data_IF_588095549373
#
_entry.id   IF_588095549373
#
_cell.length_a   1.000
_cell.length_b   1.000
_cell.length_c   1.000
_cell.angle_alpha   90.00
_cell.angle_beta   90.00
_cell.angle_gamma   90.00
#
_symmetry.space_group_name_H-M   'P 1'
#
loop_
_entity.id
_entity.type
_entity.pdbx_description
1 polymer ?
#
# COMPACT_ATOMS: atom_id res chain seq x y z
N UNK A 1 -1.59 13.51 -11.05
CA UNK A 1 -2.91 13.47 -11.90
C UNK A 1 -3.53 12.24 -11.23
N UNK A 2 -3.16 10.91 -11.40
CA UNK A 2 -3.07 9.74 -11.23
C UNK A 2 -3.62 9.13 -9.92
N UNK A 3 -2.77 9.70 -9.18
CA UNK A 3 -2.99 9.49 -7.40
C UNK A 3 -3.79 10.26 -7.01
N UNK A 4 -4.18 11.64 -7.63
CA UNK A 4 -4.80 12.73 -7.11
C UNK A 4 -7.13 12.39 -7.17
N UNK A 5 -7.07 11.26 -8.70
CA UNK A 5 -7.78 10.52 -8.54
C UNK A 5 -8.63 10.06 -7.69
N UNK A 6 -7.84 9.73 -7.24
CA UNK A 6 -7.85 8.25 -5.60
C UNK A 6 -8.40 8.93 -4.18
N UNK A 7 -7.40 10.07 -4.05
CA UNK A 7 -7.14 10.56 -2.80
C UNK A 7 -7.57 12.25 -2.86
N UNK A 8 -7.46 12.63 -3.78
CA UNK A 8 -8.02 13.91 -3.72
C UNK A 8 -6.47 14.83 -4.07
N UNK A 9 -6.90 16.26 -3.97
CA UNK A 9 -5.10 16.99 -4.80
C UNK A 9 -4.29 17.68 -3.32
N UNK A 10 -4.76 17.49 -2.21
CA UNK A 10 -4.45 17.57 -1.15
C UNK A 10 -2.95 16.69 -0.79
N UNK A 11 -1.89 17.38 -0.04
CA UNK A 11 -1.21 15.99 0.86
C UNK A 11 -1.50 15.57 2.08
N UNK A 12 -1.83 14.28 1.93
CA UNK A 12 -2.16 13.84 3.26
C UNK A 12 -1.14 12.88 4.01
N UNK A 13 -1.76 13.17 5.52
CA UNK A 13 -0.44 12.37 6.29
C UNK A 13 -0.80 10.90 6.13
N UNK A 14 0.57 10.32 6.43
CA UNK A 14 0.93 8.69 5.74
C UNK A 14 1.44 7.64 7.28
N UNK A 15 0.71 7.12 7.11
CA UNK A 15 1.45 5.89 7.78
C UNK A 15 1.67 5.05 7.22
N UNK A 16 3.23 4.50 7.33
CA UNK A 16 3.67 3.52 6.40
C UNK A 16 3.82 1.96 6.82
N UNK A 17 3.60 0.76 6.96
CA UNK A 17 3.63 -0.61 7.49
C UNK A 17 5.08 -0.63 6.94
N UNK A 18 5.83 -0.34 7.33
CA UNK A 18 7.51 -0.61 7.83
C UNK A 18 8.09 -0.01 8.47
N UNK A 19 9.30 -0.61 8.88
CA UNK A 19 10.09 0.34 9.30
C UNK A 19 10.96 1.48 8.82
N UNK A 20 11.39 2.87 9.59
CA UNK A 20 12.16 3.55 8.74
C UNK A 20 13.39 2.81 8.94
N UNK A 21 13.54 2.72 7.52
CA UNK A 21 15.29 2.03 7.14
C UNK A 21 16.19 3.16 7.04
N UNK A 22 16.87 3.24 8.32
CA UNK A 22 18.54 4.12 8.18
C UNK A 22 19.12 4.29 6.99
N UNK A 23 19.20 3.15 6.25
CA UNK A 23 19.48 3.03 5.06
C UNK A 23 19.24 3.37 3.75
N UNK A 24 19.31 4.65 3.66
CA UNK A 24 18.67 5.65 2.65
C UNK A 24 20.15 5.54 2.23
N UNK A 25 21.44 4.66 2.39
CA UNK A 25 22.42 4.49 1.79
C UNK A 25 22.75 4.36 0.20
N UNK A 26 22.66 4.84 -1.13
CA UNK A 26 22.75 4.11 -2.05
C UNK A 26 23.10 3.10 -2.18
N UNK A 27 23.72 1.64 -1.62
CA UNK A 27 24.35 0.49 -1.40
C UNK A 27 22.73 -0.05 -0.62
N UNK A 28 21.88 -0.10 -0.28
CA UNK A 28 20.71 -0.79 0.28
C UNK A 28 19.51 -0.20 -0.06
N UNK A 29 19.18 0.19 -0.81
CA UNK A 29 17.87 0.86 -2.02
C UNK A 29 17.32 -0.35 -2.04
N UNK A 30 16.59 -0.53 -1.55
CA UNK A 30 15.08 -1.63 -2.32
C UNK A 30 14.36 -1.47 -2.68
N UNK A 31 13.21 -2.34 -3.31
CA UNK A 31 11.81 -2.02 -3.96
C UNK A 31 11.35 -1.33 -3.07
N UNK A 32 10.83 -1.72 -1.35
CA UNK A 32 10.03 -1.09 -0.63
C UNK A 32 10.58 0.18 -0.14
N UNK A 33 11.75 0.79 -0.12
CA UNK A 33 12.21 1.96 0.23
C UNK A 33 12.19 2.75 -1.45
N UNK A 34 11.98 2.40 -2.23
CA UNK A 34 11.40 3.37 -3.25
C UNK A 34 10.24 3.22 -4.09
N UNK A 35 9.48 2.68 -3.10
CA UNK A 35 8.35 3.22 -3.32
C UNK A 35 7.45 3.62 -2.08
N UNK A 36 8.09 3.37 -0.57
CA UNK A 36 7.77 4.27 0.23
C UNK A 36 8.17 5.99 -0.42
N UNK A 37 9.39 6.09 -1.05
CA UNK A 37 9.99 7.16 -1.36
C UNK A 37 8.75 7.77 -2.32
N UNK A 38 8.54 7.15 -3.28
CA UNK A 38 7.65 7.68 -4.19
C UNK A 38 6.23 8.27 -3.57
N UNK A 39 5.89 7.28 -2.78
CA UNK A 39 4.72 7.63 -2.48
C UNK A 39 4.03 8.84 -1.53
N UNK A 40 5.62 9.22 -0.43
CA UNK A 40 6.27 9.97 0.71
C UNK A 40 5.90 11.76 -0.46
N UNK A 41 6.54 11.55 -1.74
CA UNK A 41 6.09 12.64 -1.99
C UNK A 41 4.58 13.13 -2.45
N UNK A 42 3.42 12.52 -2.21
CA UNK A 42 2.70 12.96 -2.22
C UNK A 42 1.65 12.74 -0.16
N UNK A 43 2.37 12.67 0.55
CA UNK A 43 2.68 12.87 1.74
C UNK A 43 2.81 14.29 2.48
N UNK A 44 1.98 14.82 3.43
CA UNK A 44 2.52 16.05 4.61
C UNK A 44 3.18 15.77 5.51
N UNK A 45 3.42 14.43 6.13
CA UNK A 45 3.37 13.90 7.05
C UNK A 45 3.85 12.29 6.93
N UNK A 46 4.79 11.49 7.05
CA UNK A 46 5.30 10.14 7.01
C UNK A 46 5.46 9.61 8.60
N UNK A 47 4.68 8.56 9.10
CA UNK A 47 4.83 8.00 10.12
C UNK A 47 5.29 6.68 9.45
N UNK A 48 6.36 5.98 10.49
CA UNK A 48 6.40 4.54 10.35
C UNK A 48 5.64 3.95 11.46
N UNK A 49 4.93 2.45 11.45
CA UNK A 49 4.09 1.87 12.12
C UNK A 49 5.58 0.88 13.13
N UNK A 50 6.30 0.95 12.27
CA UNK A 50 7.16 -0.24 12.83
C UNK A 50 8.71 0.46 13.31
N UNK A 51 9.16 -0.33 14.93
CA UNK A 51 10.22 0.17 15.09
C UNK A 51 11.74 -0.33 14.31
N UNK A 52 12.83 -0.35 14.43
CA UNK A 52 14.23 -1.01 13.74
C UNK A 52 13.93 -1.94 13.91
N UNK A 53 13.61 -2.38 15.17
CA UNK A 53 13.53 -4.08 15.54
C UNK A 53 12.65 -5.06 14.72
N UNK A 54 11.56 -4.02 14.33
CA UNK A 54 10.26 -4.77 13.73
C UNK A 54 8.92 -4.79 14.20
N UNK A 55 8.62 -4.38 15.50
CA UNK A 55 7.84 -4.43 16.28
C UNK A 55 6.83 -3.13 16.02
N UNK A 56 5.59 -3.24 16.33
CA UNK A 56 4.90 -2.36 16.34
C UNK A 56 4.76 -1.23 17.50
N UNK A 57 5.14 -0.06 16.79
CA UNK A 57 5.23 1.28 17.53
C UNK A 57 3.83 2.14 17.84
N UNK A 58 3.39 1.50 19.26
CA UNK A 58 2.34 2.10 19.48
C UNK A 58 2.13 3.21 19.80
N UNK A 59 3.03 3.58 20.30
CA UNK A 59 3.19 5.64 20.96
C UNK A 59 3.31 5.62 19.69
N UNK A 60 4.01 6.03 18.70
CA UNK A 60 3.78 6.39 17.50
C UNK A 60 2.67 6.41 16.69
N UNK A 61 2.25 5.37 16.06
CA UNK A 61 0.86 4.69 15.91
C UNK A 61 -0.37 5.27 16.75
N UNK A 62 -0.43 5.88 18.22
CA UNK A 62 -1.46 6.29 19.06
C UNK A 62 -1.40 7.91 18.34
N UNK A 63 -0.05 8.42 18.42
CA UNK A 63 -0.08 9.89 18.28
C UNK A 63 -0.23 10.17 16.88
N UNK A 64 -0.19 9.44 15.88
CA UNK A 64 -0.33 9.31 14.39
C UNK A 64 -2.21 9.34 14.61
N UNK A 65 -2.70 8.56 14.89
CA UNK A 65 -4.13 8.34 15.16
C UNK A 65 -5.33 9.07 15.94
N UNK A 66 -4.26 9.81 16.89
CA UNK A 66 -4.79 11.10 17.80
C UNK A 66 -5.36 12.13 16.87
N UNK A 67 -3.78 12.76 16.02
CA UNK A 67 -4.05 13.56 15.01
C UNK A 67 -4.82 13.73 14.06
N UNK A 68 -4.82 12.35 13.52
CA UNK A 68 -5.68 12.33 11.98
C UNK A 68 -6.74 11.43 11.74
N UNK A 69 -7.24 10.83 12.66
CA UNK A 69 -7.94 9.58 12.43
C UNK A 69 -9.36 10.58 12.10
N UNK A 70 -9.74 11.74 12.49
CA UNK A 70 -10.68 12.48 11.96
C UNK A 70 -10.60 13.19 10.61
N UNK A 71 -10.03 13.17 9.64
CA UNK A 71 -9.49 13.55 8.26
C UNK A 71 -9.10 12.40 7.56
N UNK A 72 -8.95 12.41 6.73
CA UNK A 72 -8.28 11.57 5.37
C UNK A 72 -6.86 11.47 5.73
N UNK A 73 -6.37 9.96 5.74
CA UNK A 73 -4.96 9.91 5.70
C UNK A 73 -4.84 8.33 4.94
N UNK A 74 -3.66 8.41 4.45
CA UNK A 74 -2.98 7.16 3.47
C UNK A 74 -2.34 6.11 4.52
N UNK A 75 -2.91 4.81 4.34
CA UNK A 75 -1.82 3.94 4.97
C UNK A 75 -1.19 3.05 3.96
N UNK A 76 0.32 2.74 4.01
CA UNK A 76 0.89 2.58 2.87
C UNK A 76 1.70 1.19 2.82
N UNK A 77 1.95 0.24 2.24
CA UNK A 77 2.61 -0.90 2.23
C UNK A 77 2.68 -1.95 1.39
N UNK A 78 3.06 -2.82 1.87
CA UNK A 78 3.35 -4.12 0.96
C UNK A 78 2.22 -5.23 1.34
N UNK A 79 1.73 -5.48 0.90
CA UNK A 79 0.73 -7.11 0.80
C UNK A 79 0.94 -7.52 2.62
N UNK A 80 1.72 -8.20 2.47
CA UNK A 80 2.66 -9.27 2.91
C UNK A 80 2.50 -8.50 4.56
N UNK A 81 3.23 -6.73 4.14
CA UNK A 81 3.44 -6.69 5.60
C UNK A 81 2.26 -5.89 6.46
N UNK A 82 1.20 -5.64 5.74
CA UNK A 82 0.09 -5.42 6.21
C UNK A 82 -1.19 -6.12 6.57
N UNK A 83 -0.63 -7.62 5.99
CA UNK A 83 -1.30 -8.88 6.08
C UNK A 83 -0.63 -9.16 7.93
N UNK A 84 0.65 -9.38 7.96
CA UNK A 84 1.57 -9.34 8.83
C UNK A 84 1.25 -8.54 10.70
N UNK A 85 1.36 -6.64 9.59
CA UNK A 85 1.32 -6.39 11.16
C UNK A 85 0.03 -5.68 11.46
N UNK A 86 -1.20 -5.20 10.29
CA UNK A 86 -2.22 -4.95 10.48
C UNK A 86 -3.57 -5.87 10.96
N UNK A 87 -3.15 -7.07 9.91
CA UNK A 87 -4.22 -8.06 10.07
C UNK A 87 -3.80 -8.57 11.36
N UNK A 88 -2.73 -9.68 11.15
CA UNK A 88 -2.26 -10.74 12.26
C UNK A 88 -1.85 -9.93 14.08
N UNK A 89 -0.46 -9.34 13.47
CA UNK A 89 -0.03 -8.55 14.88
C UNK A 89 -0.98 -7.46 15.89
N UNK A 90 -1.32 -6.49 14.99
CA UNK A 90 -1.70 -5.44 15.52
C UNK A 90 -2.67 -5.88 16.90
N UNK A 91 -2.62 -5.61 17.95
CA UNK A 91 -3.57 -5.16 19.27
C UNK A 91 -4.40 -4.09 19.32
N UNK A 92 -5.49 -4.08 19.05
CA UNK A 92 -6.60 -3.29 18.75
C UNK A 92 -6.67 -2.46 20.17
N UNK A 93 -6.65 -3.19 21.64
CA UNK A 93 -7.59 -2.91 22.77
C UNK A 93 -5.86 -2.04 23.27
N UNK A 94 -4.77 -1.95 22.35
CA UNK A 94 -3.51 -0.71 22.21
C UNK A 94 -3.59 0.24 21.40
N UNK A 95 -4.85 0.71 21.30
CA UNK A 95 -5.05 1.78 20.29
C UNK A 95 -6.10 2.47 21.27
N UNK A 96 -5.50 3.80 21.29
CA UNK A 96 -5.80 5.00 21.54
C UNK A 96 -7.38 5.75 20.75
N UNK A 97 -7.32 5.41 19.29
CA UNK A 97 -8.47 5.51 17.99
C UNK A 97 -8.58 4.33 17.03
N UNK A 98 -9.89 3.46 17.16
CA UNK A 98 -10.17 2.51 16.91
C UNK A 98 -10.36 2.44 15.27
N UNK A 99 -10.79 3.78 14.92
CA UNK A 99 -11.08 3.57 13.72
C UNK A 99 -10.79 4.26 12.52
N UNK A 100 -10.14 3.63 11.73
CA UNK A 100 -9.70 4.01 10.20
C UNK A 100 -10.58 3.97 9.08
N UNK A 101 -11.74 4.49 9.88
CA UNK A 101 -12.72 4.40 8.64
C UNK A 101 -12.35 6.19 7.57
N UNK A 102 -11.39 6.81 8.08
CA UNK A 102 -10.91 7.99 6.77
C UNK A 102 -9.36 7.53 6.53
N UNK A 103 -9.27 6.05 6.38
CA UNK A 103 -7.94 5.95 5.87
C UNK A 103 -8.24 5.42 3.99
N UNK A 104 -7.23 5.94 3.25
CA UNK A 104 -6.96 5.14 2.11
C UNK A 104 -6.00 4.56 1.95
N UNK A 105 -6.42 2.65 1.95
CA UNK A 105 -5.06 2.22 2.01
C UNK A 105 -4.73 1.78 0.71
N UNK A 106 -3.24 2.06 0.64
CA UNK A 106 -2.71 1.76 -0.95
C UNK A 106 -1.79 0.42 -0.51
N UNK A 107 -1.59 -0.40 -1.43
CA UNK A 107 -1.10 -1.82 -0.87
C UNK A 107 -0.35 -2.17 -2.20
N UNK A 108 0.67 -3.17 -2.45
CA UNK A 108 1.54 -3.85 -3.74
C UNK A 108 2.31 -4.91 -3.35
N UNK A 109 2.88 -5.14 -4.51
CA UNK A 109 4.05 -6.50 -3.79
C UNK A 109 3.90 -7.73 -3.53
N UNK A 110 2.48 -7.71 -4.05
CA UNK A 110 2.07 -9.62 -3.69
C UNK A 110 2.76 -9.98 -1.77
N UNK A 111 2.03 -11.05 -2.41
CA UNK A 111 2.55 -12.41 -1.06
C UNK A 111 3.54 -13.23 -0.96
N UNK A 112 4.59 -12.93 -1.36
CA UNK A 112 6.11 -13.41 -1.98
C UNK A 112 6.69 -14.04 -0.54
N UNK A 113 7.07 -13.91 0.58
CA UNK A 113 7.98 -14.60 1.56
C UNK A 113 6.48 -15.01 2.50
N UNK A 114 5.46 -15.13 2.24
CA UNK A 114 4.51 -15.35 2.84
C UNK A 114 3.15 -16.07 1.79
N UNK A 115 3.44 -17.01 0.44
CA UNK A 115 2.70 -17.27 -0.59
C UNK A 115 2.12 -18.27 0.16
N UNK A 116 2.50 -19.24 1.28
CA UNK A 116 1.20 -20.11 1.71
C UNK A 116 -0.28 -19.87 2.69
N UNK A 117 0.37 -18.61 2.97
CA UNK A 117 -0.77 -17.58 3.64
C UNK A 117 -1.41 -16.75 2.95
N UNK A 118 -1.76 -16.94 1.40
CA UNK A 118 -1.90 -16.10 0.40
C UNK A 118 -3.73 -16.16 0.67
N UNK A 119 -4.35 -15.25 0.82
CA UNK A 119 -5.83 -15.33 1.10
C UNK A 119 -6.45 -14.50 -0.24
N UNK A 120 -7.80 -15.26 -0.55
CA UNK A 120 -8.10 -14.09 -1.96
C UNK A 120 -8.43 -12.59 -1.54
N UNK A 121 -8.81 -11.84 -2.21
CA UNK A 121 -8.63 -10.18 -2.38
C UNK A 121 -9.68 -10.14 -1.54
N UNK A 122 -11.07 -10.89 -1.81
CA UNK A 122 -11.92 -10.21 -1.38
C UNK A 122 -12.12 -9.95 0.38
N UNK A 123 -11.38 -11.37 1.18
CA UNK A 123 -10.69 -11.64 2.66
C UNK A 123 -10.22 -11.06 3.28
N UNK A 124 -9.33 -10.31 2.34
CA UNK A 124 -8.06 -9.36 2.91
C UNK A 124 -8.88 -8.23 3.10
N UNK A 125 -9.70 -7.35 2.25
CA UNK A 125 -10.75 -6.33 2.23
C UNK A 125 -11.86 -6.49 3.49
N UNK A 126 -12.19 -7.68 3.79
CA UNK A 126 -13.42 -8.08 4.71
C UNK A 126 -12.43 -8.12 6.22
N UNK A 127 -11.44 -8.68 5.97
CA UNK A 127 -10.69 -8.39 7.31
C UNK A 127 -10.03 -6.93 7.69
N UNK A 128 -9.88 -5.95 6.93
CA UNK A 128 -9.13 -4.73 7.10
C UNK A 128 -10.31 -4.21 7.57
N UNK A 129 -11.38 -3.99 7.14
CA UNK A 129 -12.55 -3.94 7.31
C UNK A 129 -13.16 -4.00 8.58
N UNK A 130 -13.18 -5.35 9.08
CA UNK A 130 -13.52 -6.03 10.26
C UNK A 130 -12.95 -5.26 11.44
N UNK A 131 -11.43 -5.65 10.96
CA UNK A 131 -10.42 -5.44 12.50
C UNK A 131 -10.67 -3.65 12.72
N UNK A 132 -10.17 -2.40 11.51
CA UNK A 132 -9.68 -1.47 11.31
C UNK A 132 -11.01 -0.94 10.90
N UNK A 133 -12.08 -1.18 10.62
CA UNK A 133 -12.94 -0.15 9.42
C UNK A 133 -12.49 0.24 8.27
N UNK A 134 -11.66 -0.13 7.63
CA UNK A 134 -10.79 0.81 6.67
C UNK A 134 -11.93 -0.01 5.26
N UNK A 135 -12.35 0.82 5.10
CA UNK A 135 -13.27 0.75 3.76
C UNK A 135 -12.40 1.31 2.33
N UNK A 136 -11.58 1.88 2.19
CA UNK A 136 -11.08 2.50 1.44
C UNK A 136 -9.55 1.49 0.89
N UNK A 137 -9.66 0.07 -0.01
CA UNK A 137 -8.56 -0.30 -0.15
C UNK A 137 -7.86 -0.68 -1.46
N UNK A 138 -6.74 -0.01 -2.07
CA UNK A 138 -6.47 0.19 -3.52
C UNK A 138 -5.49 -0.71 -3.69
N UNK A 139 -5.48 -2.34 -4.14
CA UNK A 139 -3.77 -2.81 -4.85
C UNK A 139 -3.29 -1.32 -5.87
N UNK A 140 -1.78 -1.75 -5.85
CA UNK A 140 -1.55 -1.00 -7.30
C UNK A 140 -0.14 -1.77 -7.45
N UNK A 141 0.11 -1.89 -8.74
CA UNK A 141 1.05 -2.30 -9.37
C UNK A 141 1.96 -1.71 -10.14
N UNK A 142 3.37 -1.79 -10.11
CA UNK A 142 4.24 -0.64 -10.69
C UNK A 142 5.79 -1.52 -10.81
N UNK A 143 6.53 -1.35 -11.53
CA UNK A 143 7.75 -1.71 -11.74
C UNK A 143 8.75 -0.58 -11.22
N UNK A 144 9.57 -0.57 -10.24
CA UNK A 144 10.38 0.36 -10.40
C UNK A 144 11.46 0.60 -11.56
N UNK A 145 11.51 -0.55 -12.46
CA UNK A 145 12.15 0.19 -13.54
C UNK A 145 11.81 0.96 -14.66
N UNK A 146 10.33 1.12 -14.26
CA UNK A 146 9.49 1.81 -15.28
C UNK A 146 8.98 2.87 -14.79
N UNK A 147 9.87 4.03 -14.11
CA UNK A 147 9.46 5.39 -13.89
C UNK A 147 8.35 5.97 -13.99
N UNK A 148 7.38 6.46 -13.77
CA UNK A 148 5.90 7.20 -13.84
C UNK A 148 4.54 6.31 -14.06
N UNK A 149 4.97 5.02 -14.59
CA UNK A 149 4.04 4.03 -14.70
C UNK A 149 3.44 3.20 -13.42
N UNK A 150 2.24 3.58 -13.15
CA UNK A 150 1.41 2.84 -12.05
C UNK A 150 -0.18 2.95 -12.19
N UNK A 151 -0.23 1.61 -11.91
CA UNK A 151 -1.68 0.72 -12.25
C UNK A 151 -2.25 0.45 -11.03
N UNK A 152 -3.45 1.18 -11.57
CA UNK A 152 -4.04 0.99 -9.72
C UNK A 152 -5.62 -0.03 -10.45
N UNK A 153 -5.90 -1.06 -9.57
CA UNK A 153 -6.79 -1.87 -9.22
C UNK A 153 -8.35 -0.79 -9.02
N UNK A 154 -8.85 -1.34 -10.13
CA UNK A 154 -10.19 -1.03 -10.05
C UNK A 154 -11.17 -1.86 -9.21
N UNK A 155 -12.16 -1.38 -8.91
CA UNK A 155 -13.43 -1.84 -7.90
C UNK A 155 -13.98 -3.36 -8.77
N UNK A 156 -13.43 -3.81 -10.05
CA UNK A 156 -14.02 -4.80 -10.83
C UNK A 156 -12.55 -5.34 -10.33
N UNK A 157 -12.08 -5.40 -9.60
CA UNK A 157 -10.31 -6.33 -9.71
C UNK A 157 -9.27 -6.37 -10.49
N UNK A 158 -9.82 -5.66 -11.64
CA UNK A 158 -8.38 -5.57 -12.63
C UNK A 158 -7.76 -4.14 -12.50
N UNK A 159 -6.13 -4.51 -12.69
CA UNK A 159 -5.54 -3.16 -13.35
C UNK A 159 -5.69 -2.35 -14.28
N UNK A 160 -5.83 -1.06 -14.11
CA UNK A 160 -5.98 0.26 -15.30
C UNK A 160 -5.03 0.53 -15.29
N UNK A 161 -4.86 0.81 -16.69
CA UNK A 161 -3.68 1.71 -17.29
C UNK A 161 -3.98 3.33 -17.32
N UNK A 162 -3.42 3.87 -16.84
CA UNK A 162 -3.31 5.49 -16.92
C UNK A 162 -4.10 6.08 -18.06
N UNK A 163 -4.36 7.41 -18.78
CA UNK A 163 -4.28 8.34 -19.95
C UNK A 163 -2.99 7.96 -20.27
N UNK A 164 -1.70 8.31 -19.72
CA UNK A 164 -0.67 8.45 -19.75
C UNK A 164 -0.03 7.00 -19.96
N UNK A 165 -0.44 6.04 -20.09
CA UNK A 165 0.51 4.37 -20.31
C UNK A 165 -0.56 3.46 -20.80
N UNK A 166 0.13 2.44 -21.82
CA UNK A 166 -0.43 1.73 -22.02
C UNK A 166 0.18 0.34 -21.95
N UNK A 167 -0.50 -0.87 -22.41
CA UNK A 167 -0.25 -2.33 -22.18
C UNK A 167 -0.10 -3.46 -22.64
N UNK A 168 0.98 -3.44 -23.71
CA UNK A 168 0.83 -4.76 -24.71
C UNK A 168 1.13 -6.37 -24.25
N UNK A 169 0.12 -6.89 -24.01
CA UNK A 169 0.76 -8.36 -23.69
C UNK A 169 1.18 -9.22 -24.66
N UNK A 170 2.57 -9.83 -24.97
CA UNK A 170 3.24 -10.45 -25.79
C UNK A 170 2.94 -12.00 -25.55
N UNK A 171 3.15 -12.83 -26.22
CA UNK A 171 3.61 -13.95 -26.21
C UNK A 171 4.75 -14.59 -26.10
N UNK A 172 5.38 -15.49 -25.58
CA UNK A 172 6.84 -15.69 -25.94
C UNK A 172 7.82 -16.08 -27.05
N UNK A 173 6.84 -16.17 -27.93
CA UNK A 173 7.67 -15.04 -29.62
C UNK A 173 7.23 -13.63 -30.10
N UNK A 174 6.91 -12.33 -28.98
CA UNK A 174 7.06 -11.39 -28.95
C UNK A 174 5.90 -10.72 -29.18
N UNK A 175 5.10 -11.60 -30.01
CA UNK A 175 3.93 -11.17 -31.01
C UNK A 175 2.49 -10.84 -29.99
N UNK A 176 1.86 -9.97 -30.30
CA UNK A 176 0.79 -9.20 -29.21
C UNK A 176 -0.13 -10.32 -29.42
N UNK A 177 -0.89 -10.31 -28.13
CA UNK A 177 -1.52 -11.08 -27.63
C UNK A 177 -3.07 -10.88 -28.07
N UNK A 178 -3.78 -11.39 -28.58
CA UNK A 178 -5.52 -11.15 -28.71
C UNK A 178 -5.84 -11.18 -27.29
N UNK A 179 -7.18 -10.35 -26.85
CA UNK A 179 -7.87 -9.54 -25.93
C UNK A 179 -7.92 -10.92 -25.08
N UNK A 180 -8.09 -11.02 -23.88
CA UNK A 180 -8.27 -12.55 -22.67
C UNK A 180 -7.37 -13.35 -23.38
N UNK A 181 -6.46 -13.30 -23.80
CA UNK A 181 -4.98 -14.67 -24.00
C UNK A 181 -4.10 -14.07 -22.82
N UNK A 182 -3.41 -14.90 -22.45
CA UNK A 182 -2.17 -14.38 -21.59
C UNK A 182 -1.13 -14.75 -22.56
N UNK A 183 0.34 -13.68 -22.09
CA UNK A 183 1.00 -14.10 -22.38
C UNK A 183 2.10 -13.93 -21.56
#
# INVERSE_FOLDING_TARGET
>A
KIFNNIVGNSRLPMLVIDSKNDNLNRNNFNASAAAVSGFSMFAKEVVYLLDKDGNIDYVNLNNFLNKHSKSKFLVFGFTYNIFLNLINQLKINKLSQKNFSKAFLIHGGGWKKIEKQKIKRGTFNELLNKKLNIKNVINYYGLVEQIGSIFFECKCGYFVASNFSDIIIRDENFKECKDGKTG
#
